data_IF_134347103105
#
_entry.id   IF_134347103105
#
_cell.length_a   1.000
_cell.length_b   1.000
_cell.length_c   1.000
_cell.angle_alpha   90.00
_cell.angle_beta   90.00
_cell.angle_gamma   90.00
#
_symmetry.space_group_name_H-M   'P 1'
#
loop_
_entity.id
_entity.type
_entity.pdbx_description
1 polymer ?
#
# COMPACT_ATOMS: atom_id res chain seq x y z
N UNK A 1 66.22 87.59 23.94
CA UNK A 1 67.13 88.04 24.46
C UNK A 1 67.64 87.00 25.38
N UNK A 2 68.92 86.28 24.93
CA UNK A 2 69.85 85.69 26.10
C UNK A 2 69.27 84.40 26.94
N UNK A 3 69.86 82.94 27.13
CA UNK A 3 71.46 82.38 26.87
C UNK A 3 71.11 81.52 27.67
N UNK A 4 71.29 80.35 27.04
CA UNK A 4 72.14 79.46 26.79
C UNK A 4 72.37 78.68 28.39
N UNK A 5 72.74 77.74 28.92
CA UNK A 5 73.74 77.03 29.38
C UNK A 5 73.89 76.59 30.85
N UNK A 6 73.19 75.10 30.77
CA UNK A 6 73.87 74.16 31.55
C UNK A 6 74.99 74.34 32.37
N UNK A 7 74.80 73.59 33.73
CA UNK A 7 76.00 71.63 33.69
C UNK A 7 75.72 70.80 34.47
N UNK A 8 76.07 69.83 33.47
CA UNK A 8 76.73 68.70 34.39
C UNK A 8 76.39 67.77 35.98
N UNK A 9 76.02 66.53 35.64
CA UNK A 9 76.84 65.51 36.58
C UNK A 9 77.23 64.24 35.63
N UNK A 10 78.52 64.14 35.39
CA UNK A 10 78.97 62.65 35.09
C UNK A 10 78.54 60.97 35.64
N UNK A 11 78.52 59.98 34.37
CA UNK A 11 78.63 58.87 34.57
C UNK A 11 78.78 57.75 36.01
N UNK A 12 78.97 56.73 35.94
CA UNK A 12 78.66 55.40 35.05
C UNK A 12 78.47 54.43 36.15
N UNK A 13 77.52 53.36 35.51
CA UNK A 13 78.80 51.95 35.66
C UNK A 13 77.39 50.60 35.61
N UNK A 14 77.39 50.33 34.87
CA UNK A 14 76.40 49.02 34.48
C UNK A 14 76.73 47.82 35.60
N UNK A 15 75.42 47.11 36.18
CA UNK A 15 75.51 45.57 36.22
C UNK A 15 74.15 44.82 36.20
N UNK A 16 74.47 44.08 35.19
CA UNK A 16 73.25 43.12 35.05
C UNK A 16 73.40 42.29 35.86
N UNK A 17 72.52 41.66 36.72
CA UNK A 17 72.42 40.78 37.01
C UNK A 17 70.80 40.22 37.05
N UNK A 18 70.45 38.87 36.21
CA UNK A 18 69.62 38.23 36.36
C UNK A 18 69.14 37.48 37.74
N UNK A 19 67.64 38.27 37.97
CA UNK A 19 66.26 37.28 38.75
C UNK A 19 65.39 36.60 38.25
N UNK A 20 65.70 35.46 38.22
CA UNK A 20 64.54 34.95 37.95
C UNK A 20 63.55 34.95 38.62
N UNK A 21 62.44 35.06 37.45
CA UNK A 21 60.84 35.05 38.09
C UNK A 21 60.53 33.25 38.59
N UNK A 22 60.13 33.29 39.64
CA UNK A 22 59.63 32.67 40.30
C UNK A 22 58.33 31.81 39.72
N UNK A 23 58.58 30.07 39.71
CA UNK A 23 57.28 29.44 39.05
C UNK A 23 56.43 30.05 40.09
N UNK A 24 55.28 30.70 39.57
CA UNK A 24 54.11 30.98 40.07
C UNK A 24 52.97 31.10 38.53
N UNK A 25 53.60 29.66 37.61
CA UNK A 25 52.05 29.89 36.81
C UNK A 25 51.48 28.69 36.79
N UNK A 26 52.23 27.89 37.63
CA UNK A 26 51.87 26.58 37.71
C UNK A 26 50.67 25.83 38.86
N UNK A 27 50.22 26.95 39.70
CA UNK A 27 49.80 26.46 40.82
C UNK A 27 47.79 27.16 40.66
N UNK A 28 48.09 28.10 39.65
CA UNK A 28 46.93 28.59 39.46
C UNK A 28 45.71 27.62 38.33
N UNK A 29 46.79 27.20 37.37
CA UNK A 29 45.83 26.03 36.33
C UNK A 29 46.11 24.87 37.19
N UNK A 30 46.22 24.22 37.99
CA UNK A 30 46.28 23.09 38.55
C UNK A 30 45.62 23.36 39.67
N UNK A 31 44.82 24.15 40.17
CA UNK A 31 43.67 24.41 40.90
C UNK A 31 42.31 24.67 40.07
N UNK A 32 42.42 25.85 39.01
CA UNK A 32 41.66 25.21 38.30
C UNK A 32 41.02 24.20 37.37
N UNK A 33 42.03 23.27 37.06
CA UNK A 33 41.73 21.75 37.05
C UNK A 33 41.32 20.88 37.98
N UNK A 34 41.61 20.69 39.07
CA UNK A 34 41.17 20.62 40.15
C UNK A 34 39.54 20.82 40.28
N UNK A 35 39.30 22.14 40.40
CA UNK A 35 38.45 22.78 40.40
C UNK A 35 37.26 22.67 39.25
N UNK A 36 37.67 22.34 38.62
CA UNK A 36 36.97 22.06 36.77
C UNK A 36 36.09 20.35 37.55
N UNK A 37 38.00 19.58 38.14
CA UNK A 37 37.36 18.47 38.11
C UNK A 37 36.42 17.95 39.15
N UNK A 38 36.15 18.68 40.57
CA UNK A 38 35.60 18.56 41.18
C UNK A 38 33.91 19.32 41.00
N UNK A 39 33.68 20.05 39.93
CA UNK A 39 32.59 20.35 39.36
C UNK A 39 32.27 19.53 38.61
N UNK A 40 33.17 18.49 37.79
CA UNK A 40 32.32 17.43 37.21
C UNK A 40 32.15 16.40 37.92
N UNK A 41 32.60 16.43 39.21
CA UNK A 41 32.27 15.09 40.54
C UNK A 41 30.95 15.38 40.86
N UNK A 42 30.51 16.79 41.01
CA UNK A 42 29.36 17.21 41.64
C UNK A 42 27.81 17.17 40.58
N UNK A 43 28.15 16.91 39.80
CA UNK A 43 26.98 16.64 37.94
C UNK A 43 26.47 15.83 37.90
N UNK A 44 26.60 14.28 38.76
CA UNK A 44 26.50 12.74 38.61
C UNK A 44 24.86 12.89 38.31
N UNK A 45 24.22 13.27 37.11
CA UNK A 45 23.06 13.19 36.79
C UNK A 45 23.04 11.86 37.20
N UNK A 46 22.20 11.85 38.32
CA UNK A 46 20.85 10.64 38.48
C UNK A 46 20.24 9.49 37.46
N UNK A 47 21.20 8.89 37.05
CA UNK A 47 19.93 7.82 35.94
C UNK A 47 19.16 7.02 36.65
N UNK A 48 17.64 7.71 36.60
CA UNK A 48 16.68 6.97 37.19
C UNK A 48 16.29 5.68 36.41
N UNK A 49 17.29 4.73 36.53
CA UNK A 49 16.77 3.67 36.30
C UNK A 49 15.17 3.16 37.57
N UNK A 50 14.41 3.35 36.74
CA UNK A 50 13.27 3.22 37.27
C UNK A 50 13.15 1.72 38.01
N UNK A 51 13.78 1.60 38.84
CA UNK A 51 13.83 -0.23 39.67
C UNK A 51 12.47 0.25 40.79
N UNK A 52 11.52 -0.76 40.91
CA UNK A 52 9.98 -0.83 41.02
C UNK A 52 10.47 -1.59 42.64
N UNK A 53 10.37 -1.32 44.01
CA UNK A 53 10.78 -2.25 44.75
C UNK A 53 9.89 -2.35 45.61
N UNK A 54 9.55 -3.05 46.60
CA UNK A 54 8.71 -3.59 47.94
C UNK A 54 9.45 -4.24 49.09
N UNK A 55 9.17 -4.95 50.19
CA UNK A 55 9.38 -5.21 50.93
C UNK A 55 9.73 -7.02 50.45
N UNK A 56 9.30 -7.31 49.33
CA UNK A 56 9.02 -9.03 48.61
C UNK A 56 9.58 -9.12 47.35
N UNK A 57 9.50 -7.81 46.47
CA UNK A 57 9.96 -8.03 45.26
C UNK A 57 10.75 -6.45 44.35
N UNK A 58 11.60 -7.26 43.81
CA UNK A 58 12.59 -6.14 43.25
C UNK A 58 12.54 -6.25 41.81
N UNK A 59 12.18 -5.29 41.12
CA UNK A 59 11.79 -5.61 39.32
C UNK A 59 13.15 -4.14 38.59
N UNK A 60 13.55 -5.09 38.23
CA UNK A 60 15.12 -4.14 37.60
C UNK A 60 14.71 -4.13 35.69
N UNK A 61 13.67 -3.39 35.55
CA UNK A 61 13.46 -3.15 34.01
C UNK A 61 14.68 -3.28 33.32
N UNK A 62 14.38 -4.51 32.44
CA UNK A 62 15.92 -4.38 31.10
C UNK A 62 14.82 -3.70 29.90
N UNK A 63 15.08 -2.53 29.22
CA UNK A 63 15.15 -2.01 28.08
C UNK A 63 13.07 -2.23 27.69
N UNK A 64 12.77 -0.80 28.06
CA UNK A 64 11.22 -0.68 27.19
C UNK A 64 11.82 -0.80 25.42
N UNK A 65 11.87 -1.72 25.09
CA UNK A 65 11.99 -1.86 23.97
C UNK A 65 10.86 -1.11 22.60
N UNK A 66 9.62 -1.14 23.21
CA UNK A 66 8.22 -1.25 22.70
C UNK A 66 8.23 0.38 22.34
N UNK A 67 8.00 0.98 21.12
CA UNK A 67 7.76 2.61 21.17
C UNK A 67 6.26 2.29 20.01
N UNK A 68 5.67 3.47 20.34
CA UNK A 68 4.24 3.75 19.39
C UNK A 68 3.80 5.02 19.67
N UNK A 69 3.74 5.65 18.84
CA UNK A 69 3.19 7.08 18.78
C UNK A 69 2.81 7.81 17.35
N UNK A 70 2.02 8.82 17.17
CA UNK A 70 2.01 9.70 16.03
C UNK A 70 3.21 10.97 16.34
N UNK A 71 4.06 10.96 15.43
CA UNK A 71 4.68 12.08 15.36
C UNK A 71 3.81 12.75 14.06
N UNK A 72 3.67 14.54 14.51
CA UNK A 72 3.04 15.23 12.91
C UNK A 72 4.26 16.33 13.43
N UNK A 73 4.41 16.46 12.25
CA UNK A 73 5.42 17.94 11.81
C UNK A 73 5.35 18.31 10.17
N UNK A 74 4.95 19.56 9.88
CA UNK A 74 5.20 20.04 8.31
C UNK A 74 3.79 19.73 7.70
N UNK A 75 2.76 19.83 8.33
CA UNK A 75 1.49 18.92 7.59
C UNK A 75 1.69 17.66 7.62
N UNK A 76 2.24 17.03 7.78
CA UNK A 76 2.08 15.29 7.62
C UNK A 76 2.25 14.32 9.27
N UNK A 77 1.72 13.74 8.93
CA UNK A 77 1.55 12.58 10.35
C UNK A 77 2.12 11.47 9.63
N UNK A 78 3.38 10.48 10.84
CA UNK A 78 4.07 9.56 10.68
C UNK A 78 3.28 8.92 12.02
N UNK A 79 2.81 7.52 11.58
CA UNK A 79 2.60 6.34 12.92
C UNK A 79 3.99 5.48 12.88
N UNK A 80 4.44 5.53 14.05
CA UNK A 80 5.97 4.68 14.81
C UNK A 80 5.31 3.64 15.46
N UNK A 81 6.12 2.43 15.11
CA UNK A 81 6.21 1.40 16.00
C UNK A 81 7.63 0.93 15.89
N UNK A 82 8.10 0.52 17.16
CA UNK A 82 9.33 -0.06 17.30
C UNK A 82 9.05 -1.15 18.53
N UNK A 83 9.90 -2.34 18.10
CA UNK A 83 10.79 -2.86 19.22
C UNK A 83 9.62 -4.15 19.97
N UNK A 84 9.23 -4.99 19.21
CA UNK A 84 8.31 -6.50 19.58
C UNK A 84 8.61 -7.49 19.15
N UNK A 85 8.65 -8.33 20.06
CA UNK A 85 9.27 -9.72 19.94
C UNK A 85 7.95 -10.59 19.52
N UNK A 86 6.57 -10.40 20.02
CA UNK A 86 5.78 -11.22 19.21
C UNK A 86 4.16 -10.45 19.30
N UNK A 87 3.62 -10.90 18.19
CA UNK A 87 2.80 -10.14 17.00
C UNK A 87 0.93 -10.56 18.07
N UNK A 88 0.19 -9.85 18.00
CA UNK A 88 -0.92 -10.65 18.90
C UNK A 88 -1.39 -9.28 19.67
N UNK A 89 -3.03 -10.10 19.91
CA UNK A 89 -3.97 -9.04 20.79
C UNK A 89 -3.80 -10.10 22.07
N UNK A 90 -3.08 -8.95 23.13
CA UNK A 90 -3.02 -9.45 24.40
C UNK A 90 -4.28 -8.98 25.30
N UNK A 91 -4.28 -9.46 26.43
CA UNK A 91 -5.73 -9.01 27.10
C UNK A 91 -5.62 -9.45 28.58
N UNK A 92 -6.10 -8.42 28.93
CA UNK A 92 -5.96 -8.51 30.77
C UNK A 92 -7.53 -7.82 31.13
N UNK A 93 -7.96 -8.67 32.63
CA UNK A 93 -9.20 -7.82 32.79
C UNK A 93 -9.53 -6.41 32.48
N UNK A 94 -8.89 -5.53 32.06
CA UNK A 94 -9.53 -3.97 32.16
C UNK A 94 -8.69 -3.64 31.03
N UNK A 95 -7.60 -4.35 29.96
CA UNK A 95 -6.80 -3.46 28.94
C UNK A 95 -6.76 -4.56 27.52
N UNK A 96 -6.05 -4.39 26.52
CA UNK A 96 -6.01 -4.75 25.40
C UNK A 96 -5.11 -4.16 25.38
N UNK A 97 -3.95 -4.93 24.58
CA UNK A 97 -2.70 -4.59 24.12
C UNK A 97 -2.68 -4.73 22.56
N UNK A 98 -2.60 -4.43 21.71
CA UNK A 98 -2.99 -4.35 20.22
C UNK A 98 -1.29 -4.91 20.07
N UNK A 99 -0.34 -5.41 19.79
CA UNK A 99 1.08 -5.53 19.78
C UNK A 99 1.70 -5.85 18.03
N UNK A 100 2.38 -5.38 17.91
CA UNK A 100 3.10 -5.59 16.24
C UNK A 100 3.25 -4.32 15.80
N UNK A 101 3.15 -5.01 13.81
CA UNK A 101 2.86 -3.59 12.87
C UNK A 101 2.15 -2.56 12.99
N UNK A 102 2.43 -1.52 13.20
CA UNK A 102 0.96 -0.29 12.51
C UNK A 102 -0.01 -1.03 11.60
N UNK A 103 -1.03 -0.99 12.26
CA UNK A 103 -2.17 -1.58 11.24
C UNK A 103 -2.20 -0.25 10.50
N UNK A 104 -2.33 -1.25 9.16
CA UNK A 104 -2.81 0.29 8.29
C UNK A 104 -4.42 0.24 8.34
N UNK A 105 -4.59 1.78 9.12
CA UNK A 105 -6.40 1.49 8.61
C UNK A 105 -6.83 2.18 7.40
N UNK A 106 -6.76 1.24 6.49
CA UNK A 106 -7.72 1.75 5.35
C UNK A 106 -8.84 2.30 5.65
N UNK A 107 -9.10 3.62 4.87
CA UNK A 107 -10.43 4.26 5.74
C UNK A 107 -11.93 3.48 4.42
N UNK A 108 -10.90 3.47 3.80
CA UNK A 108 -11.82 2.52 3.15
C UNK A 108 -12.53 0.92 3.30
N UNK A 109 -13.25 0.93 3.44
CA UNK A 109 -14.12 -1.11 3.32
C UNK A 109 -13.65 -1.20 2.09
N UNK A 110 -13.20 -2.58 1.80
CA UNK A 110 -13.21 -3.49 0.68
C UNK A 110 -14.82 -3.51 0.10
N UNK A 111 -15.14 -3.17 -0.57
CA UNK A 111 -16.58 -3.77 -1.23
C UNK A 111 -16.83 -3.50 -2.80
N UNK A 112 -17.65 -5.04 -3.05
CA UNK A 112 -17.91 -5.42 -4.41
C UNK A 112 -18.98 -5.10 -4.88
N UNK A 113 -19.87 -4.66 -6.09
CA UNK A 113 -20.77 -4.00 -6.42
C UNK A 113 -21.57 -4.56 -7.76
N UNK A 114 -22.43 -5.34 -8.53
CA UNK A 114 -23.02 -5.74 -9.73
C UNK A 114 -23.90 -4.63 -10.48
N UNK A 115 -24.38 -3.55 -10.87
CA UNK A 115 -25.45 -3.27 -11.59
C UNK A 115 -26.54 -4.14 -11.72
N UNK A 116 -26.01 -5.32 -12.15
CA UNK A 116 -27.71 -5.99 -12.42
C UNK A 116 -26.99 -7.32 -12.14
N UNK A 117 -27.90 -8.44 -11.49
CA UNK A 117 -27.45 -9.77 -11.63
C UNK A 117 -28.67 -10.12 -12.66
N UNK A 118 -29.20 -10.35 -13.66
CA UNK A 118 -30.08 -10.89 -14.79
C UNK A 118 -29.80 -10.18 -15.89
N UNK A 119 -29.34 -10.68 -16.73
CA UNK A 119 -28.77 -10.39 -17.96
C UNK A 119 -30.11 -10.83 -18.94
N UNK A 120 -30.79 -10.12 -19.88
CA UNK A 120 -31.70 -10.58 -20.60
C UNK A 120 -31.63 -10.17 -22.46
N UNK A 121 -30.83 -10.97 -22.85
CA UNK A 121 -30.57 -11.08 -24.10
C UNK A 121 -32.34 -10.48 -26.04
N UNK A 122 -33.42 -11.06 -24.88
CA UNK A 122 -34.26 -11.13 -25.85
C UNK A 122 -34.23 -12.05 -26.33
N UNK A 123 -34.99 -12.12 -27.97
CA UNK A 123 -35.08 -12.82 -29.17
C UNK A 123 -33.80 -12.80 -29.90
N UNK A 124 -33.24 -13.88 -30.13
CA UNK A 124 -31.87 -13.70 -30.90
C UNK A 124 -32.37 -14.08 -32.62
N UNK A 125 -31.93 -13.08 -33.08
CA UNK A 125 -32.18 -13.50 -34.66
C UNK A 125 -30.72 -14.06 -35.19
N UNK A 126 -30.26 -14.95 -36.07
CA UNK A 126 -29.47 -15.57 -36.30
C UNK A 126 -28.45 -14.35 -37.32
N UNK A 127 -27.81 -14.78 -37.58
CA UNK A 127 -26.91 -13.37 -38.14
C UNK A 127 -27.05 -11.70 -37.49
N UNK A 128 -27.33 -11.55 -36.38
CA UNK A 128 -27.83 -10.11 -35.85
C UNK A 128 -27.24 -10.36 -34.15
N UNK A 129 -26.22 -10.07 -33.81
CA UNK A 129 -25.49 -9.88 -32.90
C UNK A 129 -25.96 -8.81 -31.58
N UNK A 130 -26.21 -9.59 -31.27
CA UNK A 130 -26.62 -8.52 -29.71
C UNK A 130 -25.86 -8.20 -28.86
N UNK A 131 -25.69 -7.30 -28.15
CA UNK A 131 -24.81 -6.66 -26.80
C UNK A 131 -25.70 -6.53 -25.32
N UNK A 132 -25.42 -6.20 -24.23
CA UNK A 132 -25.85 -5.85 -23.47
C UNK A 132 -24.54 -5.60 -22.13
N UNK A 133 -25.06 -5.07 -21.78
CA UNK A 133 -23.67 -3.68 -20.54
C UNK A 133 -24.61 -4.23 -18.96
N UNK A 134 -22.84 -4.49 -17.86
CA UNK A 134 -23.04 -4.63 -17.03
C UNK A 134 -21.92 -3.69 -16.07
N UNK A 135 -22.01 -3.30 -15.26
CA UNK A 135 -21.32 -2.77 -14.00
C UNK A 135 -20.49 -3.27 -12.84
N UNK A 136 -19.18 -3.61 -12.99
CA UNK A 136 -18.66 -3.72 -11.72
C UNK A 136 -17.96 -2.75 -11.57
N UNK A 137 -18.35 -2.17 -9.97
CA UNK A 137 -17.90 -1.80 -9.13
C UNK A 137 -17.09 -1.95 -7.90
N UNK A 138 -15.75 -1.51 -7.65
CA UNK A 138 -14.61 -1.88 -6.44
C UNK A 138 -14.21 -0.89 -5.94
N UNK A 139 -14.79 -0.73 -4.40
CA UNK A 139 -13.50 0.06 -3.74
C UNK A 139 -12.56 -0.76 -3.11
N UNK A 140 -11.27 -0.04 -2.93
CA UNK A 140 -10.29 -1.14 -2.39
C UNK A 140 -9.42 -0.06 -1.40
N UNK A 141 -9.41 -0.45 0.02
CA UNK A 141 -9.02 0.29 1.00
C UNK A 141 -7.37 -0.62 1.14
N UNK A 142 -6.83 -1.83 0.70
CA UNK A 142 -5.68 -2.23 0.91
C UNK A 142 -4.75 -1.82 -0.39
N UNK A 143 -3.64 -1.83 0.60
CA UNK A 143 -2.42 -1.26 0.16
C UNK A 143 -1.79 -2.48 -1.17
N UNK A 144 -2.32 -3.82 -1.07
CA UNK A 144 -2.43 -5.11 -1.71
C UNK A 144 -3.36 -4.82 -3.26
N UNK A 145 -3.48 -4.07 -3.01
CA UNK A 145 -4.91 -4.10 -4.47
C UNK A 145 -6.10 -4.91 -3.93
N UNK A 146 -6.74 -5.44 -5.29
CA UNK A 146 -7.46 -6.92 -5.36
C UNK A 146 -7.94 -6.82 -6.54
N UNK A 147 -8.55 -8.46 -6.90
CA UNK A 147 -8.36 -9.11 -8.14
C UNK A 147 -10.43 -9.45 -8.13
N UNK A 148 -10.68 -9.69 -9.82
CA UNK A 148 -11.63 -9.81 -9.51
C UNK A 148 -11.89 -11.08 -10.55
N UNK A 149 -12.04 -11.97 -10.11
CA UNK A 149 -11.93 -13.47 -11.12
C UNK A 149 -13.59 -13.47 -11.75
N UNK A 150 -13.68 -14.12 -13.08
CA UNK A 150 -15.04 -14.51 -13.68
C UNK A 150 -14.75 -15.76 -13.91
N UNK A 151 -15.60 -16.58 -14.10
CA UNK A 151 -16.03 -17.44 -14.66
C UNK A 151 -18.17 -18.25 -15.07
N UNK A 152 -18.06 -19.14 -16.30
CA UNK A 152 -19.06 -19.67 -16.25
C UNK A 152 -19.49 -20.84 -15.98
N UNK A 153 -20.43 -21.28 -15.83
CA UNK A 153 -21.19 -22.22 -15.48
C UNK A 153 -21.09 -23.60 -16.21
N UNK A 154 -21.49 -22.73 -17.97
CA UNK A 154 -21.90 -23.88 -19.16
C UNK A 154 -22.03 -22.87 -19.85
N UNK A 155 -21.41 -22.84 -21.54
CA UNK A 155 -22.27 -22.34 -22.04
C UNK A 155 -23.81 -21.92 -22.38
N UNK A 156 -24.21 -20.93 -22.76
CA UNK A 156 -25.61 -20.28 -23.00
C UNK A 156 -26.19 -22.09 -23.54
N UNK A 157 -26.89 -22.64 -23.03
CA UNK A 157 -27.58 -24.18 -22.94
C UNK A 157 -29.01 -23.88 -22.61
N UNK A 158 -29.58 -24.59 -23.20
CA UNK A 158 -30.87 -24.91 -22.87
C UNK A 158 -30.91 -26.33 -21.99
N UNK A 159 -31.49 -26.23 -20.71
CA UNK A 159 -31.71 -26.71 -19.89
C UNK A 159 -32.19 -28.26 -20.01
N UNK A 160 -33.33 -28.29 -20.51
CA UNK A 160 -34.26 -29.52 -21.04
C UNK A 160 -33.64 -30.51 -21.79
N UNK A 161 -32.79 -30.16 -23.01
CA UNK A 161 -32.20 -30.35 -23.99
C UNK A 161 -30.98 -30.76 -24.10
N UNK A 162 -29.77 -29.60 -23.48
CA UNK A 162 -28.50 -29.75 -23.09
C UNK A 162 -27.63 -29.28 -24.29
N UNK A 163 -28.53 -28.52 -25.58
CA UNK A 163 -28.40 -28.02 -26.77
C UNK A 163 -27.90 -26.60 -25.98
N UNK A 164 -26.09 -26.10 -26.70
CA UNK A 164 -25.42 -24.91 -26.19
C UNK A 164 -25.41 -24.26 -27.54
N UNK A 165 -25.91 -22.56 -27.02
CA UNK A 165 -24.99 -21.56 -28.03
C UNK A 165 -23.47 -21.50 -27.49
N UNK A 166 -22.28 -22.17 -28.21
CA UNK A 166 -21.02 -22.40 -27.53
C UNK A 166 -20.27 -20.89 -27.19
N UNK A 167 -19.49 -20.93 -27.05
CA UNK A 167 -18.16 -19.73 -26.80
C UNK A 167 -17.95 -19.01 -28.09
N UNK A 168 -17.74 -17.80 -28.24
CA UNK A 168 -17.33 -17.63 -29.12
C UNK A 168 -15.90 -17.82 -29.34
N UNK A 169 -15.47 -18.18 -30.46
CA UNK A 169 -14.22 -17.91 -31.08
C UNK A 169 -13.86 -17.18 -31.98
N UNK A 170 -14.04 -16.04 -32.08
CA UNK A 170 -13.85 -14.95 -32.77
C UNK A 170 -13.29 -14.87 -33.91
N UNK A 171 -13.73 -14.09 -34.80
CA UNK A 171 -13.22 -13.90 -36.49
C UNK A 171 -12.47 -14.61 -36.71
N UNK A 172 -11.12 -14.57 -36.26
CA UNK A 172 -10.02 -15.84 -37.03
C UNK A 172 -10.37 -16.96 -36.09
N UNK A 173 -11.01 -17.32 -35.28
CA UNK A 173 -10.76 -18.96 -34.56
C UNK A 173 -9.81 -19.19 -33.50
N UNK A 174 -9.24 -17.51 -33.06
CA UNK A 174 -8.37 -17.73 -32.06
C UNK A 174 -8.57 -17.32 -30.23
N UNK A 175 -9.49 -16.72 -30.55
CA UNK A 175 -10.10 -16.62 -28.93
C UNK A 175 -10.67 -17.34 -28.19
N UNK A 176 -9.74 -17.47 -26.63
CA UNK A 176 -9.64 -18.29 -25.50
C UNK A 176 -10.21 -17.41 -24.38
N UNK A 177 -9.88 -18.50 -23.44
CA UNK A 177 -10.59 -17.55 -22.21
C UNK A 177 -9.38 -16.76 -21.44
N UNK A 178 -7.78 -16.91 -22.38
CA UNK A 178 -7.08 -16.11 -21.84
C UNK A 178 -6.86 -15.37 -22.76
N UNK A 179 -7.04 -15.31 -23.92
CA UNK A 179 -6.59 -14.74 -25.66
C UNK A 179 -7.79 -13.98 -25.65
N UNK A 180 -8.27 -12.67 -26.25
CA UNK A 180 -9.02 -12.02 -26.78
C UNK A 180 -8.53 -11.48 -28.46
N UNK A 181 -9.51 -11.64 -29.01
CA UNK A 181 -9.37 -11.13 -30.87
C UNK A 181 -10.83 -10.55 -31.02
N UNK A 182 -10.69 -10.43 -32.66
CA UNK A 182 -11.69 -9.11 -32.94
C UNK A 182 -12.97 -10.38 -33.43
N UNK A 183 -14.18 -9.72 -32.90
CA UNK A 183 -15.20 -10.39 -33.27
C UNK A 183 -16.10 -9.19 -34.05
N UNK A 184 -15.84 -9.26 -35.24
CA UNK A 184 -16.77 -7.79 -35.79
C UNK A 184 -17.37 -9.07 -37.08
N UNK A 185 -17.05 -9.89 -37.45
CA UNK A 185 -18.27 -10.39 -38.78
C UNK A 185 -19.75 -11.13 -37.84
N UNK A 186 -20.69 -10.39 -38.58
CA UNK A 186 -22.24 -11.13 -38.38
C UNK A 186 -21.93 -12.56 -38.21
N UNK A 187 -21.22 -13.43 -39.05
CA UNK A 187 -21.23 -14.64 -39.48
C UNK A 187 -20.11 -15.64 -38.47
N UNK A 188 -19.74 -15.23 -37.17
CA UNK A 188 -19.22 -15.52 -36.25
C UNK A 188 -20.30 -15.51 -34.97
N UNK A 189 -20.50 -16.41 -34.68
CA UNK A 189 -21.30 -17.38 -33.68
C UNK A 189 -20.63 -17.06 -32.42
N UNK A 190 -21.64 -17.22 -31.26
CA UNK A 190 -21.51 -17.90 -29.80
C UNK A 190 -21.51 -16.65 -28.68
N UNK A 191 -21.26 -17.19 -27.95
CA UNK A 191 -20.95 -15.74 -26.40
C UNK A 191 -20.23 -15.66 -26.06
N UNK A 192 -19.69 -14.29 -25.74
CA UNK A 192 -18.40 -14.00 -25.06
C UNK A 192 -18.40 -12.49 -24.36
N UNK A 193 -17.55 -11.60 -24.09
CA UNK A 193 -17.24 -10.30 -23.79
C UNK A 193 -16.44 -9.84 -23.72
N UNK A 194 -16.69 -8.50 -23.55
CA UNK A 194 -15.59 -7.50 -23.33
C UNK A 194 -15.12 -6.77 -21.95
N UNK A 195 -14.32 -6.16 -21.61
CA UNK A 195 -14.17 -5.27 -20.40
C UNK A 195 -13.78 -3.97 -20.95
N UNK A 196 -14.23 -2.80 -20.45
CA UNK A 196 -14.01 -1.58 -20.80
C UNK A 196 -13.68 -0.75 -19.22
N UNK A 197 -13.40 0.17 -19.39
CA UNK A 197 -12.55 0.93 -17.99
C UNK A 197 -13.39 2.14 -18.00
N UNK A 198 -14.47 1.89 -17.45
CA UNK A 198 -15.72 3.41 -17.24
C UNK A 198 -14.89 4.28 -16.03
N UNK A 199 -14.28 4.03 -15.58
CA UNK A 199 -13.48 4.84 -14.09
C UNK A 199 -12.54 4.11 -13.57
N UNK A 200 -10.97 5.38 -13.55
CA UNK A 200 -9.50 4.06 -13.54
C UNK A 200 -9.07 3.05 -14.31
N UNK A 201 -8.14 2.12 -14.25
CA UNK A 201 -7.63 1.36 -15.73
C UNK A 201 -7.05 -0.36 -14.80
N UNK A 202 -8.25 -0.58 -14.50
CA UNK A 202 -8.77 -1.95 -13.60
C UNK A 202 -9.15 -3.29 -14.25
N UNK A 203 -9.81 -2.77 -15.39
CA UNK A 203 -9.97 -3.84 -16.50
C UNK A 203 -8.71 -4.45 -16.68
N UNK A 204 -9.42 -5.84 -16.93
CA UNK A 204 -8.36 -6.97 -17.62
C UNK A 204 -7.48 -6.53 -19.02
N UNK A 205 -6.58 -6.66 -19.60
CA UNK A 205 -5.49 -6.43 -20.60
C UNK A 205 -6.55 -7.15 -21.52
N UNK A 206 -5.99 -7.09 -23.03
CA UNK A 206 -5.97 -8.06 -24.38
C UNK A 206 -7.73 -7.10 -24.78
N UNK A 207 -8.32 -6.05 -24.51
CA UNK A 207 -9.01 -5.59 -25.13
C UNK A 207 -8.78 -4.68 -25.97
N UNK A 208 -8.13 -4.68 -26.93
CA UNK A 208 -7.28 -3.54 -27.70
C UNK A 208 -8.28 -2.54 -28.35
N UNK A 209 -9.28 -2.79 -28.59
CA UNK A 209 -10.57 -1.93 -28.99
C UNK A 209 -11.74 -2.32 -28.78
N UNK A 210 -13.10 -1.45 -29.03
CA UNK A 210 -14.47 -2.32 -28.90
C UNK A 210 -15.17 -3.64 -29.59
N UNK A 211 -13.78 -4.15 -30.68
CA UNK A 211 -14.31 -5.27 -31.30
C UNK A 211 -13.84 -6.39 -30.73
N UNK A 212 -12.66 -6.45 -29.61
CA UNK A 212 -12.17 -7.50 -29.35
C UNK A 212 -12.96 -8.40 -28.24
N UNK A 213 -13.16 -9.45 -28.36
CA UNK A 213 -13.74 -10.15 -27.43
C UNK A 213 -13.12 -11.30 -27.18
N UNK A 214 -13.76 -12.11 -25.55
CA UNK A 214 -12.98 -13.50 -25.09
C UNK A 214 -14.33 -14.22 -24.26
N UNK A 215 -13.60 -15.37 -24.78
CA UNK A 215 -15.11 -16.60 -23.71
C UNK A 215 -14.68 -16.55 -22.36
N UNK A 216 -15.65 -17.04 -21.64
CA UNK A 216 -15.52 -17.11 -20.27
C UNK A 216 -14.85 -18.40 -19.88
N UNK A 217 -13.99 -18.20 -18.93
CA UNK A 217 -13.39 -19.61 -18.10
C UNK A 217 -14.88 -20.53 -18.06
N UNK A 218 -14.50 -21.81 -18.12
CA UNK A 218 -15.57 -23.07 -17.64
C UNK A 218 -15.33 -22.93 -16.29
N UNK A 219 -15.81 -23.49 -15.00
CA UNK A 219 -15.80 -23.29 -13.87
C UNK A 219 -15.61 -24.85 -13.66
N UNK A 220 -14.68 -25.43 -12.91
CA UNK A 220 -14.05 -24.17 -11.39
C UNK A 220 -12.89 -23.43 -12.15
N UNK A 221 -12.52 -23.41 -13.01
CA UNK A 221 -11.12 -22.20 -14.07
C UNK A 221 -11.65 -20.96 -13.65
N UNK A 222 -11.10 -19.95 -13.69
CA UNK A 222 -11.67 -18.23 -13.35
C UNK A 222 -10.67 -17.59 -14.11
N UNK A 223 -11.03 -16.67 -14.81
CA UNK A 223 -9.97 -15.61 -15.39
C UNK A 223 -10.57 -14.18 -14.94
N UNK A 224 -9.10 -13.75 -14.63
CA UNK A 224 -9.29 -12.14 -13.97
C UNK A 224 -10.37 -11.28 -15.33
N UNK A 225 -10.76 -10.27 -14.56
CA UNK A 225 -12.00 -9.67 -15.37
C UNK A 225 -11.53 -7.85 -15.17
N UNK A 226 -11.25 -7.79 -13.52
CA UNK A 226 -10.75 -6.55 -13.51
C UNK A 226 -9.61 -6.69 -12.22
N UNK A 227 -8.72 -5.99 -11.73
CA UNK A 227 -7.49 -6.04 -11.27
C UNK A 227 -7.08 -4.44 -10.75
N UNK A 228 -6.72 -3.74 -9.20
CA UNK A 228 -5.78 -2.80 -9.10
C UNK A 228 -4.84 -2.98 -8.05
N UNK A 229 -3.95 -2.54 -8.48
CA UNK A 229 -3.19 -2.30 -7.32
C UNK A 229 -2.89 -1.78 -6.26
N UNK A 230 -3.46 -0.47 -6.31
CA UNK A 230 -3.60 0.74 -5.70
C UNK A 230 -4.85 1.16 -4.78
N UNK A 231 -5.00 1.64 -3.38
CA UNK A 231 -5.86 2.26 -3.22
C UNK A 231 -6.68 2.85 -4.07
N UNK A 232 -8.13 2.82 -4.27
CA UNK A 232 -9.37 3.26 -4.61
C UNK A 232 -10.59 3.25 -4.62
N UNK A 233 -11.41 3.89 -4.45
CA UNK A 233 -12.73 4.48 -4.71
C UNK A 233 -13.59 4.77 -5.58
N UNK A 234 -14.63 3.30 -5.67
CA UNK A 234 -15.31 3.35 -6.85
C UNK A 234 -14.69 3.06 -8.12
N UNK A 235 -13.85 2.73 -8.06
CA UNK A 235 -13.25 1.92 -9.80
C UNK A 235 -14.30 0.83 -10.05
N UNK A 236 -14.47 1.86 -11.70
CA UNK A 236 -15.79 1.09 -12.00
C UNK A 236 -15.32 0.60 -13.60
N UNK A 237 -15.73 -0.77 -14.14
CA UNK A 237 -15.51 -1.53 -15.24
C UNK A 237 -16.79 -2.06 -15.51
N UNK A 238 -17.09 -1.87 -17.50
CA UNK A 238 -18.38 -2.32 -17.90
C UNK A 238 -17.77 -3.79 -18.71
N UNK A 239 -18.50 -4.59 -18.28
CA UNK A 239 -18.64 -5.87 -19.06
C UNK A 239 -19.32 -5.55 -20.16
N UNK A 240 -19.27 -5.66 -21.06
CA UNK A 240 -20.09 -5.85 -22.43
C UNK A 240 -20.04 -7.11 -22.71
N UNK A 241 -21.08 -7.76 -22.68
CA UNK A 241 -21.68 -9.46 -23.26
C UNK A 241 -21.90 -8.92 -24.56
N UNK A 242 -21.67 -10.26 -25.89
CA UNK A 242 -21.95 -10.50 -26.75
C UNK A 242 -22.25 -11.70 -27.08
N UNK A 243 -23.42 -11.55 -27.64
CA UNK A 243 -24.20 -13.09 -28.31
C UNK A 243 -24.67 -12.72 -30.11
N UNK A 244 -24.36 -14.18 -30.31
CA UNK A 244 -24.88 -14.47 -32.03
C UNK A 244 -24.81 -15.62 -32.02
N UNK A 245 -25.99 -16.06 -32.60
CA UNK A 245 -26.45 -17.58 -33.45
C UNK A 245 -26.68 -17.65 -34.73
N UNK A 246 -26.05 -19.11 -35.04
CA UNK A 246 -26.28 -19.71 -36.79
C UNK A 246 -27.84 -19.63 -36.82
N UNK A 247 -27.91 -19.73 -37.93
CA UNK A 247 -29.10 -20.03 -38.59
C UNK A 247 -29.70 -21.75 -38.43
N UNK A 248 -28.65 -22.13 -38.08
CA UNK A 248 -29.18 -23.63 -37.81
C UNK A 248 -29.30 -23.90 -35.91
N UNK A 249 -29.36 -22.66 -35.22
CA UNK A 249 -29.46 -23.06 -33.69
C UNK A 249 -30.98 -23.29 -33.76
N UNK A 250 -31.20 -24.20 -32.27
CA UNK A 250 -32.60 -24.74 -32.19
C UNK A 250 -33.30 -23.90 -32.00
N UNK A 251 -34.81 -23.50 -31.50
CA UNK A 251 -35.37 -22.94 -30.94
C UNK A 251 -35.76 -23.21 -29.59
N UNK A 252 -35.17 -22.00 -28.60
CA UNK A 252 -35.17 -22.62 -27.32
C UNK A 252 -34.77 -21.25 -26.25
N UNK A 253 -35.18 -21.47 -24.63
CA UNK A 253 -34.44 -20.64 -24.01
C UNK A 253 -32.90 -21.24 -23.25
N UNK A 254 -32.34 -20.45 -23.76
CA UNK A 254 -30.78 -20.80 -23.18
C UNK A 254 -30.56 -19.70 -21.89
N UNK A 255 -29.55 -20.58 -21.24
CA UNK A 255 -29.44 -19.85 -20.07
C UNK A 255 -28.10 -20.23 -19.64
N UNK A 256 -27.31 -19.04 -18.85
CA UNK A 256 -26.60 -19.30 -18.24
C UNK A 256 -26.08 -19.06 -16.86
N UNK A 257 -24.97 -19.10 -15.98
CA UNK A 257 -24.62 -18.01 -14.72
C UNK A 257 -22.61 -17.64 -15.00
N UNK A 258 -22.66 -16.24 -14.64
CA UNK A 258 -22.07 -16.23 -14.45
C UNK A 258 -21.42 -15.42 -13.41
N UNK A 259 -20.27 -16.19 -12.66
CA UNK A 259 -19.87 -15.97 -11.38
C UNK A 259 -18.42 -15.06 -11.46
N UNK A 260 -18.82 -14.26 -10.06
CA UNK A 260 -17.72 -13.20 -10.21
C UNK A 260 -17.08 -13.18 -8.97
N UNK A 261 -16.04 -13.55 -8.40
CA UNK A 261 -15.43 -13.38 -6.91
C UNK A 261 -14.41 -12.41 -6.89
N UNK A 262 -14.83 -11.69 -5.67
CA UNK A 262 -14.03 -10.86 -5.88
C UNK A 262 -12.98 -10.91 -4.29
N UNK A 263 -11.59 -10.55 -4.29
CA UNK A 263 -11.02 -11.29 -3.52
C UNK A 263 -9.55 -9.90 -3.55
N UNK A 264 -9.95 -9.57 -2.05
CA UNK A 264 -8.92 -8.34 -1.46
C UNK A 264 -7.82 -8.79 -1.75
N UNK A 265 -6.13 -8.16 -1.93
CA UNK A 265 -5.41 -8.28 -1.86
C UNK A 265 -4.26 -7.66 -0.63
N UNK A 266 -3.55 -8.14 0.17
CA UNK A 266 -2.68 -7.80 1.55
C UNK A 266 -1.53 -7.66 1.00
#
# INVERSE_FOLDING_TARGET
MKLMILPKRLKSCVKKRKRNKMKFVNCCSFAALISFGLFILTFTLDSQAQVMVNDKYRIEYGNFNSIAGKSTGGGKTLTMTSGQNAIGLYTGSNYKVKAGFQYIYSIIPFSFSISSTSINFGVLNPGEPITRTNNLTVSNGTAGGYQVTASEDHPLRVLSTGVDIPNTTCDGGTCTDSVSAAWTSPLTYGFGYRCDNVTGTDCASGFSDSTYYKQFSASPSAQIVMSGTNVGRSQETQITYKVNISATQPAGSYQNVIMYIATPTI
#
